data_IF_083590205616
#
_entry.id   IF_083590205616
#
_cell.length_a   1.000
_cell.length_b   1.000
_cell.length_c   1.000
_cell.angle_alpha   90.00
_cell.angle_beta   90.00
_cell.angle_gamma   90.00
#
_symmetry.space_group_name_H-M   'P 1'
#
loop_
_entity.id
_entity.type
_entity.pdbx_description
1 polymer ?
#
# COMPACT_ATOMS: atom_id res chain seq x y z
N UNK A 1 18.37 5.27 24.13
CA UNK A 1 17.22 5.41 23.07
C UNK A 1 16.64 3.94 23.20
N UNK A 2 15.09 3.93 23.35
CA UNK A 2 14.52 3.40 23.51
C UNK A 2 13.64 3.53 22.34
N UNK A 3 13.01 1.76 21.49
CA UNK A 3 12.41 2.05 20.07
C UNK A 3 11.34 1.61 20.48
N UNK A 4 10.00 2.34 19.81
CA UNK A 4 8.96 1.84 19.63
C UNK A 4 7.63 1.66 18.70
N UNK A 5 7.41 0.52 18.59
CA UNK A 5 6.81 -0.08 17.47
C UNK A 5 5.49 0.56 17.28
N UNK A 6 4.99 1.63 15.68
CA UNK A 6 3.81 2.44 16.55
C UNK A 6 3.09 2.00 15.32
N UNK A 7 1.54 1.61 15.09
CA UNK A 7 0.44 1.18 13.88
C UNK A 7 -0.20 1.89 13.66
N UNK A 8 -0.21 2.67 12.72
CA UNK A 8 -1.04 3.93 12.27
C UNK A 8 -2.11 3.51 10.92
N UNK A 9 -3.40 4.11 11.07
CA UNK A 9 -4.35 4.24 9.74
C UNK A 9 -4.22 5.70 9.42
N UNK A 10 -4.81 5.25 8.35
CA UNK A 10 -4.48 7.34 7.10
C UNK A 10 -5.27 7.52 6.41
N UNK A 11 -6.48 8.17 5.48
CA UNK A 11 -6.83 8.58 4.36
C UNK A 11 -6.00 8.67 3.61
N UNK A 12 -5.53 8.45 2.41
CA UNK A 12 -4.61 8.70 1.58
C UNK A 12 -5.35 9.94 0.79
N UNK A 13 -6.36 10.35 0.42
CA UNK A 13 -7.09 10.82 -0.04
C UNK A 13 -6.66 12.66 0.39
N UNK A 14 -6.32 12.52 1.76
CA UNK A 14 -5.33 13.99 2.05
C UNK A 14 -4.35 14.07 1.88
N UNK A 15 -3.63 13.72 0.95
CA UNK A 15 -2.29 13.29 0.98
C UNK A 15 -1.28 13.05 -0.20
N UNK A 16 -0.42 13.53 -0.18
CA UNK A 16 0.15 13.65 -1.72
C UNK A 16 1.56 12.24 -1.76
N UNK A 17 1.01 11.28 -0.72
CA UNK A 17 1.57 9.78 -0.41
C UNK A 17 1.87 10.17 1.05
N UNK A 18 3.04 8.86 1.21
CA UNK A 18 3.65 9.10 2.47
C UNK A 18 4.81 9.79 2.63
N UNK A 19 5.69 9.40 2.11
CA UNK A 19 6.95 10.43 2.22
C UNK A 19 7.08 11.98 2.12
N UNK A 20 7.52 12.86 3.43
CA UNK A 20 7.54 13.84 3.56
C UNK A 20 8.11 14.84 2.01
N UNK A 21 7.54 15.86 1.09
CA UNK A 21 7.88 16.90 0.41
C UNK A 21 7.97 18.30 1.07
N UNK A 22 8.84 19.03 0.36
CA UNK A 22 8.75 20.12 0.64
C UNK A 22 7.40 21.17 0.73
N UNK A 23 6.92 21.17 0.03
CA UNK A 23 5.34 21.82 -0.39
C UNK A 23 4.32 21.34 -0.62
N UNK A 24 3.98 20.33 -0.05
CA UNK A 24 3.11 19.46 -0.44
C UNK A 24 2.24 18.71 0.84
N UNK A 25 1.35 18.19 1.30
CA UNK A 25 1.16 17.90 2.19
C UNK A 25 1.23 16.46 2.88
N UNK A 26 1.87 15.35 3.04
CA UNK A 26 1.95 14.09 3.20
C UNK A 26 1.91 13.45 4.60
N UNK A 27 1.73 12.29 4.75
CA UNK A 27 1.82 11.16 6.28
C UNK A 27 2.74 11.52 7.36
N UNK A 28 4.21 11.30 6.40
CA UNK A 28 4.94 11.44 7.38
C UNK A 28 5.00 13.01 7.71
N UNK A 29 4.89 14.21 6.64
CA UNK A 29 4.87 15.36 7.32
C UNK A 29 4.39 15.89 8.34
N UNK A 30 2.99 15.28 8.11
CA UNK A 30 2.03 15.64 9.39
C UNK A 30 2.61 14.96 10.86
N UNK A 31 2.85 13.84 10.64
CA UNK A 31 3.66 12.89 11.44
C UNK A 31 5.02 13.67 12.52
N UNK A 32 5.38 13.95 12.07
CA UNK A 32 7.32 14.77 12.11
C UNK A 32 6.43 16.23 12.71
N UNK A 33 5.61 16.90 12.05
CA UNK A 33 4.74 18.29 12.53
C UNK A 33 4.44 17.96 14.13
N UNK A 34 3.88 16.97 14.12
CA UNK A 34 3.15 16.21 15.64
C UNK A 34 4.06 16.34 16.73
N UNK A 35 5.24 15.04 16.00
CA UNK A 35 6.29 14.67 16.86
C UNK A 35 7.56 15.71 17.23
N UNK A 36 7.61 16.47 16.51
CA UNK A 36 8.29 17.87 16.68
C UNK A 36 7.95 18.97 17.53
N UNK A 37 6.54 19.24 18.22
CA UNK A 37 5.92 19.72 18.94
C UNK A 37 6.18 19.54 20.33
N UNK A 38 6.14 17.62 20.28
CA UNK A 38 6.04 16.59 21.70
C UNK A 38 6.83 15.82 21.91
N UNK A 39 8.31 15.85 21.20
CA UNK A 39 9.22 14.74 20.97
C UNK A 39 10.73 15.96 20.32
N UNK A 40 11.65 16.13 20.69
CA UNK A 40 12.59 16.78 20.39
C UNK A 40 13.43 16.00 19.54
N UNK A 41 14.01 15.41 20.21
CA UNK A 41 14.88 14.08 19.32
C UNK A 41 14.31 12.45 19.46
N UNK A 42 13.92 12.26 18.09
CA UNK A 42 13.93 10.85 17.72
C UNK A 42 14.41 10.78 15.69
N UNK A 43 14.43 9.27 15.89
CA UNK A 43 14.53 8.61 14.37
C UNK A 43 13.13 7.81 14.33
N UNK A 44 12.95 8.42 13.10
CA UNK A 44 11.51 7.60 12.76
C UNK A 44 11.77 6.85 11.23
N UNK A 45 11.34 5.57 11.41
CA UNK A 45 11.62 4.84 10.37
C UNK A 45 9.90 4.16 10.00
N UNK A 46 9.96 3.72 8.73
CA UNK A 46 8.43 3.17 8.39
C UNK A 46 8.44 2.21 7.75
N UNK A 47 7.21 1.02 7.60
CA UNK A 47 7.61 -0.43 7.09
C UNK A 47 7.88 -0.29 5.63
N UNK A 48 6.89 1.19 4.98
CA UNK A 48 7.09 1.13 3.16
C UNK A 48 6.59 2.46 2.82
N UNK A 49 6.68 2.97 1.74
CA UNK A 49 5.81 4.12 1.15
C UNK A 49 4.52 3.90 0.51
N UNK A 50 3.57 4.94 0.41
CA UNK A 50 2.31 4.49 -0.23
C UNK A 50 2.26 5.78 -1.30
N UNK A 51 2.03 5.78 -2.59
CA UNK A 51 1.79 6.57 -3.92
C UNK A 51 0.76 7.42 -3.36
N UNK A 52 0.61 8.96 -3.77
CA UNK A 52 -0.74 9.56 -3.07
C UNK A 52 -1.78 8.97 -3.48
N UNK A 53 -3.20 9.44 -2.65
CA UNK A 53 -4.10 8.68 -2.45
C UNK A 53 -4.59 7.85 -2.49
N UNK A 54 -3.13 6.86 -1.42
CA UNK A 54 -3.16 5.12 -1.07
C UNK A 54 -3.73 5.66 0.26
N UNK A 55 -4.56 4.86 0.67
CA UNK A 55 -5.08 4.45 2.07
C UNK A 55 -3.81 3.17 3.06
N UNK A 56 -4.17 3.40 4.40
CA UNK A 56 -3.19 2.75 4.91
C UNK A 56 -4.50 2.00 6.00
N UNK A 57 -4.47 1.00 6.24
CA UNK A 57 -5.70 0.21 7.27
C UNK A 57 -4.43 0.23 8.82
N UNK A 58 -3.19 -0.31 8.57
CA UNK A 58 -2.04 -0.86 8.73
C UNK A 58 -0.68 -0.60 8.72
N UNK A 59 -0.46 0.59 8.88
CA UNK A 59 1.23 1.19 8.20
C UNK A 59 1.84 1.49 9.61
N UNK A 60 3.19 0.26 9.54
CA UNK A 60 4.21 0.64 11.19
C UNK A 60 5.15 1.08 10.74
N UNK A 61 5.42 2.41 12.05
CA UNK A 61 6.13 3.07 12.18
C UNK A 61 7.45 2.18 13.44
N UNK A 62 8.44 2.64 13.86
CA UNK A 62 9.19 3.01 14.87
C UNK A 62 9.96 3.90 15.16
N UNK A 63 10.14 4.57 15.86
CA UNK A 63 10.56 5.71 16.79
C UNK A 63 11.20 5.25 17.58
N UNK A 64 12.46 5.96 17.60
CA UNK A 64 13.86 5.93 18.43
C UNK A 64 13.96 7.00 19.25
N UNK A 65 13.89 6.63 20.41
CA UNK A 65 13.77 8.51 21.22
C UNK A 65 14.46 8.28 22.83
N UNK A 66 14.82 8.83 23.17
CA UNK A 66 15.47 8.62 25.07
C UNK A 66 14.09 9.31 26.09
N UNK A 67 12.87 9.97 25.26
CA UNK A 67 11.64 9.98 26.00
C UNK A 67 10.88 8.87 26.13
N UNK A 68 10.67 8.63 27.17
CA UNK A 68 9.54 7.47 27.50
C UNK A 68 7.95 7.56 26.95
N UNK A 69 7.82 7.22 26.15
CA UNK A 69 6.18 7.21 25.07
C UNK A 69 5.65 6.54 26.45
N UNK A 70 4.56 7.12 26.68
CA UNK A 70 3.39 6.98 27.86
C UNK A 70 2.31 6.72 26.51
N UNK A 71 1.20 6.08 27.28
CA UNK A 71 -0.22 6.48 26.52
C UNK A 71 -0.90 7.53 26.70
N UNK A 72 -0.72 8.58 27.76
CA UNK A 72 -1.10 9.89 27.62
C UNK A 72 -0.24 10.45 26.24
N UNK A 73 0.88 10.39 25.97
CA UNK A 73 1.87 11.18 25.28
C UNK A 73 1.26 10.21 23.72
N UNK A 74 0.86 9.21 23.61
CA UNK A 74 0.18 8.78 22.16
C UNK A 74 -1.32 9.17 22.03
N UNK A 75 -2.18 9.31 22.93
CA UNK A 75 -3.39 10.25 22.95
C UNK A 75 -3.32 11.44 22.60
N UNK A 76 -1.77 12.39 23.00
CA UNK A 76 -2.24 13.45 22.61
C UNK A 76 -1.32 13.63 21.32
N UNK A 77 -0.79 12.67 20.47
CA UNK A 77 0.01 12.70 19.14
C UNK A 77 -1.35 12.62 18.51
N UNK A 78 -2.35 11.37 18.82
CA UNK A 78 -3.32 11.02 17.79
C UNK A 78 -4.47 11.81 17.85
N UNK A 79 -4.88 12.65 18.92
CA UNK A 79 -5.49 14.13 18.91
C UNK A 79 -4.51 14.75 17.44
N UNK A 80 -3.47 15.74 17.92
CA UNK A 80 -2.96 16.34 17.10
C UNK A 80 -2.85 15.89 15.64
N UNK A 81 -2.47 14.37 15.21
CA UNK A 81 -2.93 13.99 13.98
C UNK A 81 -4.22 14.32 13.01
N UNK A 82 -5.09 14.63 13.71
CA UNK A 82 -6.48 14.84 13.22
C UNK A 82 -7.39 13.86 13.08
N UNK A 83 -8.46 14.32 12.19
CA UNK A 83 -9.53 12.67 11.98
C UNK A 83 -8.69 11.93 10.75
N UNK A 84 -7.63 12.39 9.58
CA UNK A 84 -7.19 11.91 8.35
C UNK A 84 -6.54 11.03 9.18
N UNK A 85 -5.38 10.84 10.36
CA UNK A 85 -4.09 9.85 10.72
C UNK A 85 -4.61 9.50 11.92
N UNK A 86 -4.08 8.21 12.19
CA UNK A 86 -5.08 7.86 13.88
C UNK A 86 -4.16 6.68 14.17
N UNK A 87 -3.64 6.50 15.64
CA UNK A 87 -2.74 5.87 16.40
C UNK A 87 -3.59 4.49 16.38
N UNK A 88 -3.64 3.71 15.99
CA UNK A 88 -4.04 1.85 15.79
C UNK A 88 -3.46 1.58 17.37
N UNK A 89 -2.20 1.13 17.93
CA UNK A 89 -1.37 0.57 18.82
C UNK A 89 -0.12 1.29 18.64
N UNK A 90 0.50 0.76 19.64
CA UNK A 90 1.94 1.25 20.22
C UNK A 90 2.56 0.41 21.39
N UNK A 91 3.63 -0.33 20.96
CA UNK A 91 4.09 -0.85 22.41
C UNK A 91 5.86 -0.33 22.19
N UNK A 92 6.59 -1.32 23.10
CA UNK A 92 8.44 -0.49 23.28
C UNK A 92 8.41 -1.99 22.94
N UNK A 93 9.64 -2.27 21.97
CA UNK A 93 9.90 -3.15 21.41
C UNK A 93 11.73 -3.47 21.35
N UNK A 94 12.03 -4.36 20.63
CA UNK A 94 13.58 -4.13 20.48
C UNK A 94 14.30 -3.18 19.85
N UNK A 95 15.55 -2.85 20.21
CA UNK A 95 16.53 -2.14 19.75
C UNK A 95 16.76 -2.33 18.31
N UNK A 96 17.11 -3.66 18.35
CA UNK A 96 16.71 -3.63 16.31
C UNK A 96 16.18 -3.88 15.80
N UNK A 97 15.06 -3.34 15.84
CA UNK A 97 13.31 -3.78 15.48
C UNK A 97 13.63 -2.67 14.34
N UNK A 98 13.21 -2.93 13.18
CA UNK A 98 13.53 -1.76 12.41
C UNK A 98 12.14 -2.06 11.43
N UNK A 99 11.23 -1.17 11.49
CA UNK A 99 9.60 -1.20 10.73
C UNK A 99 10.25 -1.68 9.60
N UNK A 100 10.57 -0.99 8.46
CA UNK A 100 11.31 -1.23 6.90
C UNK A 100 12.16 -2.68 7.12
N UNK A 101 12.80 -3.18 7.62
CA UNK A 101 13.78 -4.31 7.49
C UNK A 101 13.89 -5.49 7.82
N UNK A 102 12.93 -5.32 9.42
CA UNK A 102 12.45 -6.16 10.28
C UNK A 102 11.02 -7.16 9.15
N UNK A 103 10.26 -6.32 8.37
CA UNK A 103 9.26 -6.78 7.99
C UNK A 103 9.45 -7.64 7.02
N UNK A 104 8.58 -9.22 7.43
CA UNK A 104 8.37 -10.25 6.22
C UNK A 104 7.51 -10.40 5.02
N UNK A 105 6.27 -9.86 5.32
CA UNK A 105 5.08 -9.79 4.45
C UNK A 105 4.17 -8.36 5.07
N UNK A 106 3.65 -8.11 3.16
CA UNK A 106 2.78 -6.51 3.55
C UNK A 106 1.80 -7.05 2.44
N UNK A 107 0.68 -7.03 3.15
CA UNK A 107 -0.52 -7.36 2.65
C UNK A 107 -1.46 -5.90 1.77
N UNK A 108 -1.50 -6.18 0.45
CA UNK A 108 -2.38 -4.91 0.39
C UNK A 108 -3.71 -5.15 -0.25
N UNK A 109 -4.72 -4.48 -0.09
CA UNK A 109 -6.29 -4.68 -0.85
C UNK A 109 -6.89 -3.56 -1.69
N UNK A 110 -7.02 -3.80 -2.98
CA UNK A 110 -7.55 -3.03 -3.83
C UNK A 110 -9.26 -3.35 -4.19
N UNK A 111 -10.19 -1.85 -3.72
CA UNK A 111 -11.24 -2.13 -3.86
C UNK A 111 -12.01 -1.45 -5.46
N UNK A 112 -12.77 -2.29 -5.65
CA UNK A 112 -13.51 -1.36 -6.93
C UNK A 112 -14.77 -2.58 -6.75
N UNK A 113 -15.31 -1.25 -7.70
CA UNK A 113 -16.92 -1.90 -7.87
C UNK A 113 -17.15 -1.51 -9.72
N UNK A 114 -18.08 -2.73 -10.28
CA UNK A 114 -18.71 -2.19 -11.86
C UNK A 114 -19.24 -0.74 -11.78
N UNK A 115 -19.35 -0.27 -12.97
CA UNK A 115 -20.48 0.79 -13.43
C UNK A 115 -21.95 0.58 -13.62
N UNK A 116 -22.38 -0.29 -12.52
CA UNK A 116 -23.55 -0.74 -12.56
C UNK A 116 -24.54 0.61 -11.79
N UNK A 117 -24.10 1.37 -10.89
CA UNK A 117 -24.47 2.13 -10.15
C UNK A 117 -23.42 3.39 -9.38
N UNK A 118 -23.36 4.59 -9.43
CA UNK A 118 -22.56 5.41 -8.75
C UNK A 118 -22.82 5.14 -7.26
N UNK A 119 -22.20 5.06 -6.23
CA UNK A 119 -22.00 5.14 -5.09
C UNK A 119 -21.03 6.43 -4.23
N UNK A 120 -21.84 7.80 -4.44
CA UNK A 120 -20.59 8.81 -4.41
C UNK A 120 -20.07 8.92 -2.96
N UNK A 121 -20.43 7.86 -1.87
CA UNK A 121 -20.02 8.15 -0.08
C UNK A 121 -18.31 6.63 0.09
N UNK A 122 -18.89 6.24 -1.15
CA UNK A 122 -17.32 4.61 -1.66
C UNK A 122 -16.25 5.56 -2.33
N UNK A 123 -16.42 6.69 -3.14
CA UNK A 123 -15.44 7.19 -3.93
C UNK A 123 -13.93 7.71 -3.30
N UNK A 124 -13.96 8.25 -2.31
CA UNK A 124 -12.83 7.88 -1.89
C UNK A 124 -12.02 7.15 -1.31
N UNK A 125 -12.75 5.61 -1.18
CA UNK A 125 -12.19 4.37 -0.54
C UNK A 125 -12.54 3.07 -2.06
N UNK A 126 -12.90 3.29 -3.12
CA UNK A 126 -13.30 2.26 -4.29
C UNK A 126 -13.02 2.63 -5.07
N UNK A 127 -12.45 2.59 -6.04
CA UNK A 127 -12.44 2.69 -7.60
C UNK A 127 -13.45 2.19 -8.37
N UNK A 128 -14.48 3.32 -8.52
CA UNK A 128 -15.33 2.83 -10.37
C UNK A 128 -14.93 2.08 -11.66
N UNK A 129 -15.07 1.34 -11.73
CA UNK A 129 -14.55 0.61 -12.73
C UNK A 129 -15.43 0.88 -14.06
N UNK A 130 -15.26 1.22 -15.43
CA UNK A 130 -16.41 1.81 -16.37
C UNK A 130 -17.35 0.14 -16.90
N UNK A 131 -16.79 -0.51 -16.55
CA UNK A 131 -16.88 -1.65 -17.65
C UNK A 131 -17.90 -2.81 -16.51
N UNK A 132 -18.30 -3.63 -16.97
CA UNK A 132 -18.91 -5.10 -15.73
C UNK A 132 -17.28 -5.81 -15.59
N UNK A 133 -17.11 -6.40 -14.11
CA UNK A 133 -16.15 -7.29 -14.04
C UNK A 133 -16.68 -8.68 -13.62
N UNK A 134 -15.92 -9.50 -13.78
CA UNK A 134 -16.09 -10.79 -14.57
C UNK A 134 -14.86 -11.12 -12.88
N UNK A 135 -15.41 -11.90 -12.36
CA UNK A 135 -14.58 -12.49 -11.22
C UNK A 135 -13.46 -13.48 -11.53
N UNK A 136 -14.03 -14.38 -12.63
CA UNK A 136 -13.49 -15.96 -13.12
C UNK A 136 -12.04 -15.17 -13.70
N UNK A 137 -12.43 -14.40 -15.16
CA UNK A 137 -11.24 -13.40 -15.52
C UNK A 137 -10.26 -12.93 -14.46
N UNK A 138 -10.61 -12.42 -13.53
CA UNK A 138 -9.84 -11.77 -12.96
C UNK A 138 -8.93 -12.57 -11.96
N UNK A 139 -9.74 -13.75 -11.26
CA UNK A 139 -9.01 -14.22 -10.85
C UNK A 139 -7.75 -15.37 -11.68
N UNK A 140 -8.47 -15.94 -12.85
CA UNK A 140 -7.48 -16.66 -13.57
C UNK A 140 -6.10 -15.75 -13.95
N UNK A 141 -6.26 -14.42 -13.74
CA UNK A 141 -5.03 -13.57 -14.34
C UNK A 141 -4.07 -13.41 -12.70
N UNK A 142 -5.09 -13.31 -11.73
CA UNK A 142 -4.52 -13.53 -10.02
C UNK A 142 -3.51 -14.39 -9.82
N UNK A 143 -3.81 -15.09 -10.56
CA UNK A 143 -2.74 -16.72 -9.94
C UNK A 143 -1.54 -16.75 -10.78
N UNK A 144 -1.59 -15.76 -11.92
CA UNK A 144 -0.26 -16.17 -12.70
C UNK A 144 0.52 -15.06 -11.98
N UNK A 145 0.41 -14.15 -11.01
CA UNK A 145 1.62 -13.55 -10.23
C UNK A 145 2.41 -14.16 -8.81
N UNK A 146 1.76 -15.32 -8.41
CA UNK A 146 1.96 -16.09 -6.90
C UNK A 146 3.18 -16.76 -7.37
N UNK A 147 4.22 -16.66 -6.37
CA UNK A 147 5.50 -17.13 -6.59
C UNK A 147 6.52 -16.19 -6.91
N UNK A 148 7.50 -16.68 -6.36
CA UNK A 148 8.76 -15.79 -7.12
C UNK A 148 8.82 -15.36 -8.19
N UNK A 149 8.50 -14.14 -8.83
CA UNK A 149 8.83 -13.68 -10.20
C UNK A 149 9.49 -12.15 -10.58
N UNK A 150 10.27 -12.16 -11.83
CA UNK A 150 10.46 -10.69 -12.00
C UNK A 150 9.15 -9.64 -12.09
N UNK A 151 8.86 -8.45 -11.65
CA UNK A 151 8.42 -7.87 -11.82
C UNK A 151 8.51 -6.18 -12.41
N UNK A 152 9.71 -6.70 -13.05
CA UNK A 152 10.31 -5.36 -13.85
C UNK A 152 9.12 -4.74 -15.01
N UNK A 153 8.81 -5.40 -15.79
CA UNK A 153 7.39 -4.92 -16.55
C UNK A 153 6.16 -4.67 -16.34
N UNK A 154 6.42 -4.90 -14.78
CA UNK A 154 5.15 -3.98 -13.59
C UNK A 154 4.97 -3.26 -12.99
N UNK A 155 6.05 -3.03 -12.78
CA UNK A 155 6.83 -1.63 -11.66
C UNK A 155 7.49 -0.39 -11.81
N UNK A 156 7.65 0.29 -11.49
CA UNK A 156 8.77 1.44 -11.66
C UNK A 156 9.99 0.77 -10.58
N UNK A 157 10.81 0.05 -11.54
CA UNK A 157 12.17 -0.25 -11.11
C UNK A 157 13.37 0.99 -10.62
N UNK A 158 14.01 1.05 -9.95
CA UNK A 158 15.11 1.95 -9.73
C UNK A 158 16.69 1.40 -10.51
N UNK A 159 17.35 2.07 -11.41
CA UNK A 159 18.36 1.70 -11.51
C UNK A 159 19.69 0.60 -10.27
N UNK A 160 19.79 -0.76 -10.41
CA UNK A 160 20.59 -1.46 -10.10
C UNK A 160 19.45 -2.17 -8.75
N UNK A 161 18.61 -2.02 -8.59
CA UNK A 161 17.71 -2.39 -8.03
C UNK A 161 16.68 -4.27 -8.44
N UNK A 162 16.88 -5.06 -7.33
CA UNK A 162 16.58 -6.31 -7.98
C UNK A 162 14.93 -5.98 -8.09
N UNK A 163 14.40 -6.71 -9.06
CA UNK A 163 13.20 -6.73 -9.57
C UNK A 163 12.19 -7.60 -8.94
N UNK A 164 13.11 -8.83 -8.51
CA UNK A 164 12.06 -10.10 -8.15
C UNK A 164 11.41 -9.63 -6.72
N UNK A 165 10.65 -10.58 -6.61
CA UNK A 165 9.24 -10.13 -5.56
C UNK A 165 8.38 -12.00 -5.58
N UNK A 166 8.49 -12.16 -4.37
CA UNK A 166 7.84 -13.09 -4.19
C UNK A 166 6.39 -12.89 -3.54
N UNK A 167 5.08 -13.52 -4.01
CA UNK A 167 3.87 -13.21 -4.05
C UNK A 167 3.29 -14.51 -3.37
N UNK A 168 2.77 -14.09 -1.84
CA UNK A 168 1.95 -15.39 -1.16
C UNK A 168 0.61 -15.81 -1.33
N UNK A 169 0.40 -14.71 -1.99
CA UNK A 169 -1.43 -14.61 -2.09
C UNK A 169 -2.03 -13.59 -3.27
N UNK A 170 -2.82 -13.55 -4.08
CA UNK A 170 -2.95 -13.02 -5.19
C UNK A 170 -4.53 -13.51 -5.59
N UNK A 171 -5.73 -13.36 -4.87
CA UNK A 171 -6.93 -13.23 -4.82
C UNK A 171 -7.89 -11.99 -5.28
N UNK A 172 -9.31 -12.29 -6.24
CA UNK A 172 -10.17 -11.36 -6.22
C UNK A 172 -11.40 -12.33 -5.67
N UNK A 173 -11.87 -11.19 -5.00
CA UNK A 173 -13.68 -11.83 -3.98
C UNK A 173 -14.66 -11.04 -4.32
N UNK A 174 -15.75 -11.22 -4.23
CA UNK A 174 -17.23 -10.54 -4.80
C UNK A 174 -17.75 -10.32 -3.47
N UNK A 175 -18.29 -9.19 -3.17
CA UNK A 175 -19.00 -9.35 -1.82
C UNK A 175 -20.17 -8.10 -2.72
N UNK A 176 -21.09 -8.45 -2.41
CA UNK A 176 -22.40 -7.44 -3.16
C UNK A 176 -21.97 -7.15 -4.88
N UNK A 177 -21.17 -5.46 -4.71
CA UNK A 177 -20.85 -4.91 -6.05
C UNK A 177 -19.73 -4.25 -5.94
N UNK A 178 -19.02 -4.91 -4.97
CA UNK A 178 -17.75 -4.80 -4.17
C UNK A 178 -16.61 -6.11 -4.85
N UNK A 179 -16.11 -5.70 -5.60
CA UNK A 179 -14.75 -6.73 -5.89
C UNK A 179 -13.78 -5.89 -4.98
N UNK A 180 -13.30 -7.37 -4.62
CA UNK A 180 -11.73 -6.93 -3.46
C UNK A 180 -10.83 -7.85 -4.16
N UNK A 181 -9.67 -7.16 -4.97
CA UNK A 181 -8.34 -7.87 -4.62
C UNK A 181 -7.34 -7.66 -3.44
N UNK A 182 -7.30 -8.69 -2.78
CA UNK A 182 -6.43 -9.03 -1.94
C UNK A 182 -4.68 -9.36 -2.47
N UNK A 183 -3.89 -9.15 -2.36
CA UNK A 183 -2.41 -9.07 -2.60
C UNK A 183 -1.22 -9.43 -1.42
N UNK A 184 -0.62 -10.30 -1.24
CA UNK A 184 0.43 -10.34 0.28
C UNK A 184 1.21 -11.28 -0.77
N UNK A 185 2.75 -10.10 -0.52
CA UNK A 185 4.12 -10.58 -1.00
C UNK A 185 5.45 -10.27 0.29
N UNK A 186 6.54 -10.85 -0.06
CA UNK A 186 7.58 -10.36 0.54
C UNK A 186 7.85 -9.04 0.87
N UNK A 187 7.73 -7.80 -0.25
CA UNK A 187 8.12 -7.07 -0.78
C UNK A 187 7.15 -6.23 -2.07
N UNK A 188 7.20 -4.98 -2.18
CA UNK A 188 6.67 -4.37 -3.33
C UNK A 188 7.56 -3.43 -3.75
N UNK A 189 7.44 -3.57 -4.97
CA UNK A 189 7.88 -2.09 -6.09
C UNK A 189 6.70 -1.65 -6.29
N UNK A 190 7.70 0.17 -6.58
CA UNK A 190 6.88 0.98 -6.89
C UNK A 190 6.11 1.16 -7.74
N UNK A 191 4.82 1.34 -7.47
CA UNK A 191 3.53 1.66 -8.32
C UNK A 191 3.36 -0.40 -8.90
N UNK A 192 3.83 -1.08 -8.40
CA UNK A 192 3.58 -2.63 -8.69
C UNK A 192 1.87 -2.80 -8.64
N UNK A 193 1.80 -2.95 -7.18
CA UNK A 193 0.38 -3.50 -6.83
C UNK A 193 -0.64 -2.59 -7.77
N UNK A 194 -0.42 -1.17 -7.93
CA UNK A 194 -2.07 -0.58 -8.93
C UNK A 194 -1.54 -1.00 -10.19
N UNK A 195 -0.54 -1.21 -11.01
CA UNK A 195 -0.18 -1.84 -11.98
C UNK A 195 -1.10 -3.30 -12.13
N UNK A 196 -0.08 -4.33 -11.59
CA UNK A 196 -1.20 -5.64 -11.32
C UNK A 196 -2.23 -5.59 -11.30
N UNK A 197 -3.50 -4.59 -11.23
CA UNK A 197 -4.39 -4.53 -10.75
C UNK A 197 -5.02 -4.04 -12.09
N UNK A 198 -4.55 -2.91 -12.41
CA UNK A 198 -4.69 -2.12 -13.58
C UNK A 198 -4.62 -3.22 -15.06
N UNK A 199 -3.45 -3.81 -14.62
CA UNK A 199 -3.26 -4.95 -15.95
C UNK A 199 -4.47 -5.98 -15.94
N UNK A 200 -4.91 -6.08 -14.95
CA UNK A 200 -6.20 -7.62 -14.44
C UNK A 200 -7.37 -6.80 -15.04
N UNK A 201 -7.33 -5.70 -14.77
CA UNK A 201 -9.01 -5.08 -15.60
C UNK A 201 -8.71 -4.52 -16.73
N UNK A 202 -7.38 -4.34 -17.30
CA UNK A 202 -7.47 -4.37 -18.63
C UNK A 202 -7.65 -5.48 -19.42
N UNK A 203 -7.36 -7.02 -18.79
CA UNK A 203 -7.39 -8.37 -19.43
C UNK A 203 -9.14 -8.20 -19.56
N UNK A 204 -9.77 -7.89 -18.08
CA UNK A 204 -11.01 -7.96 -18.15
C UNK A 204 -11.89 -7.03 -19.25
N UNK A 205 -11.31 -6.03 -19.15
CA UNK A 205 -11.86 -5.31 -20.68
C UNK A 205 -11.31 -5.10 -22.20
N UNK A 206 -10.82 -7.21 -22.39
CA UNK A 206 -10.32 -7.59 -23.41
C UNK A 206 -9.21 -6.59 -24.41
N UNK A 207 -8.39 -5.13 -23.22
CA UNK A 207 -7.34 -5.02 -24.00
C UNK A 207 -6.27 -5.18 -23.86
N UNK A 208 -5.91 -6.79 -23.38
CA UNK A 208 -5.05 -7.42 -22.46
C UNK A 208 -4.69 -8.84 -22.96
N UNK A 209 -4.42 -9.64 -23.91
CA UNK A 209 -4.46 -11.49 -23.58
C UNK A 209 -3.49 -12.05 -22.79
N UNK A 210 -4.26 -13.29 -22.20
CA UNK A 210 -3.52 -13.93 -21.05
C UNK A 210 -2.18 -14.11 -21.73
N UNK A 211 -1.54 -14.28 -23.20
CA UNK A 211 -0.32 -14.54 -23.76
C UNK A 211 0.40 -13.52 -23.56
N UNK A 212 0.10 -12.25 -23.92
CA UNK A 212 0.71 -10.75 -23.40
C UNK A 212 1.47 -10.91 -22.42
N UNK A 213 0.24 -10.76 -21.24
CA UNK A 213 0.66 -11.07 -19.50
C UNK A 213 2.00 -11.78 -19.20
N UNK A 214 1.68 -13.07 -19.48
CA UNK A 214 2.43 -14.06 -18.83
C UNK A 214 3.83 -13.73 -19.79
N UNK A 215 3.74 -13.27 -21.01
CA UNK A 215 5.25 -13.36 -21.64
C UNK A 215 6.14 -12.50 -21.07
N UNK A 216 5.31 -10.93 -20.60
CA UNK A 216 6.11 -10.10 -19.70
C UNK A 216 6.85 -10.63 -18.31
N UNK A 217 5.89 -11.62 -17.62
CA UNK A 217 5.90 -12.11 -16.78
C UNK A 217 7.31 -12.44 -16.67
N UNK A 218 7.28 -13.72 -17.80
CA UNK A 218 8.46 -14.92 -18.18
C UNK A 218 9.71 -14.23 -18.81
N UNK A 219 9.48 -13.30 -19.19
CA UNK A 219 10.50 -12.98 -20.03
C UNK A 219 10.56 -11.41 -20.15
N UNK A 220 10.95 -10.74 -19.08
CA UNK A 220 10.66 -9.13 -19.41
C UNK A 220 11.50 -8.53 -20.39
N UNK A 221 11.22 -7.98 -21.62
CA UNK A 221 12.03 -7.38 -22.60
C UNK A 221 12.09 -6.12 -22.35
N UNK A 222 11.89 -5.51 -20.59
CA UNK A 222 12.58 -3.99 -20.99
C UNK A 222 11.25 -2.79 -20.85
N UNK A 223 10.15 -3.41 -21.57
CA UNK A 223 9.02 -2.54 -21.69
C UNK A 223 7.99 -2.77 -20.45
N UNK A 224 7.30 -2.11 -20.29
CA UNK A 224 6.42 -1.88 -19.13
C UNK A 224 5.20 -1.94 -19.46
N UNK A 225 4.39 -2.70 -19.13
CA UNK A 225 2.83 -2.80 -19.11
C UNK A 225 2.26 -1.39 -18.08
N UNK A 226 2.14 -0.37 -18.67
CA UNK A 226 1.70 0.63 -18.18
C UNK A 226 0.32 1.16 -17.68
N UNK A 227 -0.15 -0.02 -16.88
CA UNK A 227 -2.11 0.16 -16.84
C UNK A 227 -1.91 0.07 -15.37
N UNK A 228 -1.94 2.01 -14.55
CA UNK A 228 -1.33 1.98 -13.53
C UNK A 228 -3.07 2.30 -13.02
N UNK A 229 -3.91 1.57 -12.19
CA UNK A 229 -4.69 1.26 -11.10
C UNK A 229 -4.98 2.82 -10.82
N UNK A 230 -6.31 3.53 -10.48
CA UNK A 230 -6.42 4.39 -9.71
C UNK A 230 -6.02 4.15 -8.14
N UNK A 231 -5.20 5.37 -7.48
CA UNK A 231 -4.68 5.06 -5.73
C UNK A 231 -6.37 5.10 -4.94
N UNK A 232 -7.37 5.29 -5.11
CA UNK A 232 -8.27 5.63 -4.12
C UNK A 232 -8.84 4.56 -3.83
N UNK A 233 -8.56 3.17 -4.75
CA UNK A 233 -9.14 2.12 -4.52
C UNK A 233 -7.60 1.26 -3.82
N UNK A 234 -7.09 1.60 -3.59
CA UNK A 234 -5.62 1.06 -2.63
C UNK A 234 -5.57 1.22 -1.12
N UNK A 235 -5.78 -0.07 -0.66
CA UNK A 235 -5.03 0.48 0.97
C UNK A 235 -3.60 -0.58 1.54
N UNK A 236 -3.06 -0.03 1.99
CA UNK A 236 -1.92 -1.34 2.85
C UNK A 236 -2.65 -1.62 3.93
N UNK A 237 -3.32 -2.54 3.85
CA UNK A 237 -3.57 -3.62 4.77
C UNK A 237 -3.23 -4.04 6.09
N UNK A 238 -1.92 -3.99 5.93
CA UNK A 238 -1.49 -5.48 6.99
C UNK A 238 0.55 -5.59 7.05
N UNK A 239 1.07 -5.07 7.72
CA UNK A 239 2.32 -5.57 7.57
C UNK A 239 2.89 -6.51 9.12
N UNK A 240 3.27 -7.71 8.28
CA UNK A 240 3.87 -8.84 9.45
C UNK A 240 5.25 -8.40 9.78
N UNK A 241 5.19 -9.05 11.15
CA UNK A 241 6.94 -9.20 11.51
C UNK A 241 7.25 -10.50 12.04
#
# INVERSE_FOLDING_TARGET
MQNYKVSIAYDGASFYGFQKQKSRPTVQGKIEEVLDLLIKDYELNYSGRTDAGVHAKEQVLNILTDIKITEKLISSIDKLLGSSISVNSFNQISNDFHARYSAKERTYVYSTMDNQKKLPYLLNSTHQHNSSLDLEKLNEISQLFLGKNDFSSFAKVEKNKNPEREIFKSVWKKNSNIFTYTITGNSFLRNMVRNLVGVQLAFNDNKLTLKEIKSQLDKPDGNRLNYIAPANGLTLWKVKY
#
